data_IF_937417268707
#
_entry.id   IF_937417268707
#
_cell.length_a   1.000
_cell.length_b   1.000
_cell.length_c   1.000
_cell.angle_alpha   90.00
_cell.angle_beta   90.00
_cell.angle_gamma   90.00
#
_symmetry.space_group_name_H-M   'P 1'
#
loop_
_entity.id
_entity.type
_entity.pdbx_description
1 polymer ?
#
# COMPACT_ATOMS: atom_id res chain seq x y z
N UNK A 1 -9.42 14.60 -6.23
CA UNK A 1 -8.55 14.80 -4.89
C UNK A 1 -8.11 13.23 -4.47
N UNK A 2 -6.74 13.31 -3.84
CA UNK A 2 -6.42 12.18 -3.53
C UNK A 2 -6.45 11.96 -2.13
N UNK A 3 -7.30 11.27 -0.96
CA UNK A 3 -7.89 10.51 -0.22
C UNK A 3 -6.28 11.10 1.15
N UNK A 4 -6.65 11.68 1.92
CA UNK A 4 -5.62 11.58 2.91
C UNK A 4 -5.44 10.04 3.30
N UNK A 5 -3.96 9.77 4.23
CA UNK A 5 -3.80 8.29 4.30
C UNK A 5 -4.43 7.96 5.63
N UNK A 6 -4.49 8.89 6.92
CA UNK A 6 -5.65 8.52 7.82
C UNK A 6 -6.64 8.03 7.26
N UNK A 7 -7.07 8.57 6.56
CA UNK A 7 -8.88 8.39 5.73
C UNK A 7 -8.39 6.96 5.28
N UNK A 8 -7.67 6.98 4.44
CA UNK A 8 -7.38 5.65 3.78
C UNK A 8 -7.24 4.53 4.91
N UNK A 9 -6.75 4.54 6.15
CA UNK A 9 -6.83 3.70 6.87
C UNK A 9 -7.65 3.42 7.69
N UNK A 10 -8.79 4.36 8.03
CA UNK A 10 -10.26 4.34 8.75
C UNK A 10 -10.86 3.30 7.50
N UNK A 11 -10.90 3.41 6.67
CA UNK A 11 -11.83 2.97 5.76
C UNK A 11 -11.01 1.60 5.41
N UNK A 12 -10.03 1.51 5.66
CA UNK A 12 -9.87 -0.15 5.31
C UNK A 12 -9.46 -0.50 6.69
N UNK A 13 -9.81 0.05 7.76
CA UNK A 13 -10.03 -0.80 9.27
C UNK A 13 -11.81 -1.25 9.08
N UNK A 14 -12.06 -0.20 8.95
CA UNK A 14 -14.46 -0.36 8.59
C UNK A 14 -13.92 -1.25 7.43
N UNK A 15 -14.43 -1.15 6.45
CA UNK A 15 -14.71 -1.48 5.27
C UNK A 15 -13.73 -3.04 5.11
N UNK A 16 -12.68 -3.55 5.60
CA UNK A 16 -12.51 -5.07 5.28
C UNK A 16 -13.27 -5.43 6.28
N UNK A 17 -13.45 -5.62 7.32
CA UNK A 17 -14.23 -6.62 8.04
C UNK A 17 -15.14 -7.00 7.48
N UNK A 18 -16.41 -5.62 7.03
CA UNK A 18 -17.43 -5.71 6.76
C UNK A 18 -17.60 -6.65 5.21
N UNK A 19 -16.28 -6.10 4.23
CA UNK A 19 -16.42 -7.04 3.25
C UNK A 19 -16.41 -8.83 3.49
N UNK A 20 -15.85 -8.81 4.46
CA UNK A 20 -15.29 -10.22 5.16
C UNK A 20 -16.68 -10.88 5.64
N UNK A 21 -17.13 -10.39 6.43
CA UNK A 21 -18.35 -10.84 6.60
C UNK A 21 -19.76 -11.08 5.77
N UNK A 22 -19.76 -9.93 4.97
CA UNK A 22 -20.77 -10.07 4.14
C UNK A 22 -20.66 -11.26 3.36
N UNK A 23 -19.61 -11.59 2.72
CA UNK A 23 -18.88 -12.35 1.84
C UNK A 23 -18.55 -14.18 2.45
N UNK A 24 -18.84 -14.40 3.48
CA UNK A 24 -18.94 -15.32 4.46
C UNK A 24 -20.33 -15.56 4.95
N UNK A 25 -20.82 -14.21 4.98
CA UNK A 25 -22.51 -14.62 4.86
C UNK A 25 -23.13 -14.76 4.03
N UNK A 26 -22.74 -14.89 2.98
CA UNK A 26 -23.02 -14.68 1.12
C UNK A 26 -23.18 -16.14 0.82
N UNK A 27 -21.93 -16.98 1.55
CA UNK A 27 -21.54 -18.42 1.01
C UNK A 27 -22.54 -19.14 2.02
N UNK A 28 -22.67 -18.55 3.58
CA UNK A 28 -23.42 -19.39 4.04
C UNK A 28 -24.73 -19.68 4.13
N UNK A 29 -25.20 -18.48 3.45
CA UNK A 29 -26.26 -18.52 2.91
C UNK A 29 -26.99 -19.27 1.65
N UNK A 30 -26.04 -19.94 1.05
CA UNK A 30 -26.31 -19.99 -0.45
C UNK A 30 -26.32 -22.00 -0.08
N UNK A 31 -26.91 -22.50 -0.88
CA UNK A 31 -27.40 -23.83 -0.81
C UNK A 31 -26.17 -24.68 -0.80
N UNK A 32 -26.18 -25.93 -0.16
CA UNK A 32 -25.22 -27.09 0.00
C UNK A 32 -25.42 -27.84 -1.63
N UNK A 33 -24.46 -28.19 -2.24
CA UNK A 33 -22.82 -27.17 -2.68
C UNK A 33 -22.66 -26.07 -2.87
N UNK A 34 -22.21 -25.02 -2.33
CA UNK A 34 -21.94 -23.23 -2.65
C UNK A 34 -22.08 -23.26 -4.21
N UNK A 35 -23.04 -22.69 -4.68
CA UNK A 35 -22.83 -22.43 -6.19
C UNK A 35 -21.34 -21.99 -6.60
N UNK A 36 -21.15 -22.32 -8.03
CA UNK A 36 -19.43 -22.17 -8.63
C UNK A 36 -19.43 -20.68 -8.69
N UNK A 37 -20.28 -19.72 -8.75
CA UNK A 37 -20.40 -18.48 -9.18
C UNK A 37 -19.55 -17.64 -7.87
N UNK A 38 -19.93 -18.34 -6.70
CA UNK A 38 -19.68 -17.65 -5.01
C UNK A 38 -18.04 -18.12 -5.03
N UNK A 39 -17.49 -18.98 -5.50
CA UNK A 39 -16.66 -19.96 -5.14
C UNK A 39 -15.17 -18.91 -6.19
N UNK A 40 -15.42 -18.73 -7.63
CA UNK A 40 -15.08 -18.15 -8.32
C UNK A 40 -15.01 -16.23 -8.11
N UNK A 41 -15.97 -16.09 -7.45
CA UNK A 41 -15.93 -14.74 -6.92
C UNK A 41 -14.84 -14.44 -5.60
N UNK A 42 -14.90 -15.74 -4.55
CA UNK A 42 -13.68 -15.57 -3.58
C UNK A 42 -12.49 -15.70 -3.83
N UNK A 43 -12.30 -16.38 -5.26
CA UNK A 43 -10.72 -16.92 -5.65
C UNK A 43 -10.57 -15.38 -6.34
N UNK A 44 -11.23 -14.65 -7.17
CA UNK A 44 -11.09 -13.37 -7.64
C UNK A 44 -10.87 -12.33 -6.82
N UNK A 45 -11.73 -12.15 -5.66
CA UNK A 45 -11.25 -11.21 -4.39
C UNK A 45 -9.46 -11.57 -3.86
N UNK A 46 -9.36 -12.88 -3.73
CA UNK A 46 -8.14 -13.36 -2.99
C UNK A 46 -7.19 -12.94 -3.89
N UNK A 47 -7.23 -13.48 -5.67
CA UNK A 47 -6.26 -12.60 -6.59
C UNK A 47 -5.72 -11.31 -6.54
N UNK A 48 -7.16 -10.63 -6.59
CA UNK A 48 -7.21 -9.16 -6.20
C UNK A 48 -6.16 -8.83 -5.35
N UNK A 49 -6.27 -9.24 -3.76
CA UNK A 49 -5.35 -8.91 -2.71
C UNK A 49 -3.85 -9.20 -3.19
N UNK A 50 -3.70 -10.42 -3.53
CA UNK A 50 -2.11 -10.66 -4.20
C UNK A 50 -1.57 -9.76 -5.31
N UNK A 51 -2.53 -9.35 -6.01
CA UNK A 51 -1.84 -8.24 -7.05
C UNK A 51 -1.60 -7.06 -6.36
N UNK A 52 -2.56 -6.57 -5.21
CA UNK A 52 -2.56 -5.55 -4.31
C UNK A 52 -1.11 -5.18 -3.72
N UNK A 53 -0.90 -6.20 -3.19
CA UNK A 53 0.06 -6.53 -2.61
C UNK A 53 1.47 -6.74 -3.29
N UNK A 54 1.97 -7.09 -4.49
CA UNK A 54 2.64 -6.59 -5.66
C UNK A 54 2.79 -5.36 -6.23
N UNK A 55 1.87 -4.58 -6.58
CA UNK A 55 1.58 -3.74 -6.89
C UNK A 55 2.22 -2.39 -5.46
N UNK A 56 1.64 -2.52 -4.52
CA UNK A 56 3.06 -2.09 -3.65
C UNK A 56 4.03 -2.52 -2.84
N UNK A 57 4.65 -3.64 -3.33
CA UNK A 57 5.84 -4.06 -3.11
C UNK A 57 6.43 -3.02 -4.21
N UNK A 58 5.73 -3.28 -5.92
CA UNK A 58 6.78 -2.11 -6.73
C UNK A 58 6.79 -1.06 -6.56
N UNK A 59 5.83 -0.22 -5.95
CA UNK A 59 5.53 1.47 -5.46
C UNK A 59 6.22 1.61 -4.27
N UNK A 60 6.70 1.27 -3.24
CA UNK A 60 7.51 1.36 -2.23
C UNK A 60 9.10 0.91 -2.55
N UNK A 61 9.35 0.16 -3.65
CA UNK A 61 10.88 0.01 -4.15
C UNK A 61 11.15 1.03 -4.93
N UNK A 62 10.19 1.57 -6.02
CA UNK A 62 10.42 3.05 -6.48
C UNK A 62 10.32 4.10 -5.73
N UNK A 63 9.76 4.20 -4.39
CA UNK A 63 9.99 5.39 -3.62
C UNK A 63 11.48 5.05 -2.99
N UNK A 64 11.81 4.08 -2.75
CA UNK A 64 12.85 3.46 -1.94
C UNK A 64 13.80 4.30 -2.79
N UNK A 65 14.27 3.80 -4.18
CA UNK A 65 15.25 3.69 -4.73
C UNK A 65 15.59 5.85 -5.20
N UNK A 66 14.05 6.40 -5.22
CA UNK A 66 14.27 7.83 -5.13
C UNK A 66 15.15 8.40 -4.20
N UNK A 67 13.99 7.83 -2.60
CA UNK A 67 14.93 8.28 -1.56
C UNK A 67 16.20 8.54 -1.79
N UNK A 68 16.93 7.18 -2.12
CA UNK A 68 18.05 6.77 -2.16
C UNK A 68 19.07 7.77 -3.21
N UNK A 69 18.74 8.32 -4.46
CA UNK A 69 18.90 9.26 -5.37
C UNK A 69 18.96 9.97 -4.88
N UNK A 70 18.15 10.30 -3.76
CA UNK A 70 18.22 12.47 -3.34
C UNK A 70 19.04 11.61 -2.36
N UNK A 71 19.27 11.32 -1.31
CA UNK A 71 20.38 10.81 -0.11
C UNK A 71 21.99 11.25 -1.26
N UNK A 72 21.65 10.07 -2.27
CA UNK A 72 23.16 10.46 -2.88
C UNK A 72 23.55 11.43 -3.75
N UNK A 73 22.12 12.07 -4.14
CA UNK A 73 22.35 13.53 -4.72
C UNK A 73 23.15 14.38 -3.50
N UNK A 74 22.73 14.37 -2.48
CA UNK A 74 23.39 15.31 -1.37
C UNK A 74 24.66 15.05 -1.05
N UNK A 75 25.07 13.94 -1.36
CA UNK A 75 26.52 13.84 -1.10
C UNK A 75 27.48 13.82 -1.93
N UNK A 76 27.36 13.88 -3.18
CA UNK A 76 28.02 14.03 -4.88
C UNK A 76 28.39 15.60 -4.31
N UNK A 77 27.17 16.30 -3.85
CA UNK A 77 27.31 17.47 -3.64
C UNK A 77 28.90 18.12 -2.47
N UNK A 78 29.49 16.83 -1.82
CA UNK A 78 30.40 16.67 -1.19
C UNK A 78 31.45 16.17 -0.81
N UNK A 79 31.25 15.69 -2.49
CA UNK A 79 32.86 15.01 -3.38
C UNK A 79 34.25 15.87 -3.42
N UNK A 80 34.41 16.82 -3.16
CA UNK A 80 35.72 17.59 -2.67
C UNK A 80 36.06 17.30 -1.28
N UNK A 81 35.29 16.88 -0.44
CA UNK A 81 34.96 17.01 0.93
C UNK A 81 34.84 15.68 1.72
N UNK A 82 35.38 14.43 1.20
CA UNK A 82 34.90 13.40 2.09
C UNK A 82 35.00 13.06 3.80
N UNK A 83 35.61 13.98 3.95
CA UNK A 83 35.29 13.87 5.59
C UNK A 83 34.26 14.60 6.24
N UNK A 84 33.38 15.39 5.53
CA UNK A 84 32.28 15.74 5.32
C UNK A 84 30.63 15.08 5.12
N UNK A 85 30.97 13.75 4.41
CA UNK A 85 29.97 12.36 3.42
C UNK A 85 29.14 11.87 4.97
N UNK A 86 29.81 11.65 6.04
CA UNK A 86 28.67 11.21 7.57
C UNK A 86 27.92 11.85 7.68
N UNK A 87 27.82 13.75 7.63
CA UNK A 87 27.26 14.29 7.98
C UNK A 87 26.19 14.86 7.36
N UNK A 88 27.00 14.62 6.00
CA UNK A 88 26.02 15.26 4.82
C UNK A 88 24.84 14.32 4.32
N UNK A 89 25.14 12.96 4.83
CA UNK A 89 24.48 11.95 4.74
C UNK A 89 23.29 11.84 5.87
N UNK A 90 23.32 12.24 7.02
CA UNK A 90 22.66 12.66 8.20
C UNK A 90 21.65 13.48 7.71
N UNK A 91 22.25 14.71 7.60
CA UNK A 91 21.43 15.89 7.35
C UNK A 91 19.79 15.52 6.47
N UNK A 92 20.61 14.94 5.34
CA UNK A 92 19.66 14.35 3.98
C UNK A 92 18.47 13.54 3.99
N UNK A 93 19.11 12.81 5.17
CA UNK A 93 18.33 11.50 5.97
C UNK A 93 17.47 12.22 6.65
N UNK A 94 17.53 13.17 7.44
CA UNK A 94 16.53 13.89 8.20
C UNK A 94 15.61 15.05 7.18
N UNK A 95 16.47 15.27 6.64
CA UNK A 95 16.13 15.84 5.44
C UNK A 95 14.66 15.06 4.85
N UNK A 96 15.10 14.34 3.66
CA UNK A 96 14.50 13.45 3.26
C UNK A 96 13.28 12.54 3.75
N UNK A 97 14.16 12.12 4.88
CA UNK A 97 13.41 10.80 5.27
C UNK A 97 11.83 10.68 5.67
N UNK A 98 11.32 11.31 6.61
CA UNK A 98 9.99 12.07 7.27
C UNK A 98 8.74 12.27 5.67
N UNK A 99 9.27 12.74 4.54
CA UNK A 99 8.58 12.96 3.46
C UNK A 99 8.32 11.32 2.67
N UNK A 100 9.71 10.54 2.42
CA UNK A 100 9.76 9.61 2.02
C UNK A 100 9.45 8.69 2.81
N UNK A 101 9.36 8.29 4.14
CA UNK A 101 8.41 7.55 4.44
C UNK A 101 6.82 7.70 5.07
N UNK A 102 6.33 8.54 5.27
CA UNK A 102 4.58 9.06 4.76
C UNK A 102 4.99 8.69 3.47
N UNK A 103 5.46 8.92 2.39
CA UNK A 103 5.42 8.49 0.35
C UNK A 103 5.20 6.81 0.51
N UNK A 104 6.51 6.26 1.47
CA UNK A 104 6.02 4.87 1.29
C UNK A 104 4.97 4.26 1.86
N UNK A 105 4.41 4.57 2.91
CA UNK A 105 3.61 4.12 3.73
C UNK A 105 2.41 4.12 2.86
N UNK A 106 1.62 5.61 2.27
CA UNK A 106 0.68 6.11 1.06
C UNK A 106 0.92 5.02 0.03
N UNK A 107 1.86 5.04 -0.57
CA UNK A 107 2.04 3.50 -1.57
C UNK A 107 1.45 2.29 -1.00
N UNK A 108 2.30 1.70 0.09
CA UNK A 108 1.76 0.28 0.61
C UNK A 108 0.33 0.57 0.93
N UNK A 109 -0.15 1.22 1.28
CA UNK A 109 -1.72 1.26 1.98
C UNK A 109 -2.49 1.58 0.74
N UNK A 110 -2.53 2.26 -0.67
CA UNK A 110 -3.59 2.72 -0.86
C UNK A 110 -3.73 1.18 -2.26
N UNK A 111 -3.06 0.36 -2.67
CA UNK A 111 -3.50 -0.60 -3.63
C UNK A 111 -4.77 -1.61 -2.83
N UNK A 112 -4.44 -1.51 -1.34
CA UNK A 112 -4.93 -2.44 -0.75
C UNK A 112 -6.52 -1.37 -0.22
N UNK A 113 -6.56 0.18 -0.01
CA UNK A 113 -7.36 0.46 -0.08
C UNK A 113 -8.24 0.43 -1.74
N UNK A 114 -7.66 0.72 -2.53
CA UNK A 114 -8.68 0.37 -3.83
C UNK A 114 -9.62 -0.54 -3.53
N UNK A 115 -8.52 -1.92 -3.50
CA UNK A 115 -9.32 -3.28 -3.33
C UNK A 115 -10.16 -3.43 -2.58
N UNK A 116 -9.94 -2.87 -1.48
CA UNK A 116 -11.37 -3.12 -0.77
C UNK A 116 -12.09 -2.21 -0.73
N UNK A 117 -12.25 -1.20 -1.53
CA UNK A 117 -13.64 -0.29 -1.68
C UNK A 117 -14.23 -0.64 -2.60
N UNK A 118 -13.60 -1.28 -3.87
CA UNK A 118 -13.55 -1.77 -4.88
C UNK A 118 -14.68 -2.92 -4.53
N UNK A 119 -14.58 -3.50 -3.53
CA UNK A 119 -15.05 -5.03 -3.01
C UNK A 119 -16.28 -4.74 -2.25
N UNK A 120 -16.19 -4.12 -1.40
CA UNK A 120 -17.37 -2.93 -0.66
C UNK A 120 -18.44 -2.83 -1.69
N UNK A 121 -18.14 -1.86 -2.57
CA UNK A 121 -18.95 -1.65 -3.45
C UNK A 121 -19.85 -2.58 -4.72
N UNK A 122 -19.38 -4.01 -4.97
CA UNK A 122 -19.67 -5.13 -5.07
C UNK A 122 -20.58 -5.68 -3.92
N UNK A 123 -20.18 -5.93 -3.17
CA UNK A 123 -20.70 -6.77 -1.64
C UNK A 123 -21.72 -5.51 -0.85
N UNK A 124 -21.31 -4.58 -0.48
CA UNK A 124 -22.48 -3.59 0.12
C UNK A 124 -23.09 -2.76 -0.68
#
# INVERSE_FOLDING_TARGET
MKQPLPMQLFELWTLAPQVIATRLMQMATTSYPAKKSEVREMNEMWTEKVQAVVSACQAVTAESMRFQTKIFSAVVGSAMTPALIPQTTAQAMLRYGPAAGTKMTEKLVQPFHKKVKSNARRLL
#
